data_IF_163360542114
#
_entry.id   IF_163360542114
#
_cell.length_a   1.000
_cell.length_b   1.000
_cell.length_c   1.000
_cell.angle_alpha   90.00
_cell.angle_beta   90.00
_cell.angle_gamma   90.00
#
_symmetry.space_group_name_H-M   'P 1'
#
loop_
_entity.id
_entity.type
_entity.pdbx_description
1 polymer ?
#
# COMPACT_ATOMS: atom_id res chain seq x y z
N UNK A 1 -10.37 -14.13 24.71
CA UNK A 1 -9.77 -13.11 23.44
C UNK A 1 -9.10 -13.50 22.12
N UNK A 2 -7.80 -13.63 22.46
CA UNK A 2 -6.92 -14.65 21.65
C UNK A 2 -7.54 -16.57 21.92
N UNK A 3 -7.67 -16.68 22.58
CA UNK A 3 -8.29 -18.61 22.98
C UNK A 3 -9.27 -18.65 22.13
N UNK A 4 -10.19 -17.69 22.64
CA UNK A 4 -11.63 -18.06 21.45
C UNK A 4 -11.19 -17.43 19.93
N UNK A 5 -10.78 -16.76 19.64
CA UNK A 5 -10.57 -16.78 18.16
C UNK A 5 -9.30 -17.89 18.03
N UNK A 6 -8.82 -18.39 18.22
CA UNK A 6 -7.49 -19.91 17.89
C UNK A 6 -8.83 -20.75 18.07
N UNK A 7 -9.90 -20.76 18.97
CA UNK A 7 -10.76 -22.02 19.09
C UNK A 7 -11.67 -22.16 17.59
N UNK A 8 -12.19 -21.24 16.95
CA UNK A 8 -12.37 -20.91 15.77
C UNK A 8 -11.76 -21.17 14.69
N UNK A 9 -10.34 -20.63 14.38
CA UNK A 9 -9.35 -20.25 13.12
C UNK A 9 -8.54 -21.34 13.28
N UNK A 10 -7.99 -22.28 14.67
CA UNK A 10 -7.10 -23.06 14.69
C UNK A 10 -5.62 -21.93 15.02
N UNK A 11 -4.78 -22.59 14.72
CA UNK A 11 -3.53 -21.53 15.09
C UNK A 11 -3.30 -20.48 14.05
N UNK A 12 -3.40 -19.12 14.83
CA UNK A 12 -3.36 -17.92 14.16
C UNK A 12 -1.38 -17.11 14.08
N UNK A 13 -1.14 -16.61 13.10
CA UNK A 13 0.06 -15.74 13.15
C UNK A 13 0.05 -15.20 13.87
N UNK A 14 -0.53 -13.89 14.01
CA UNK A 14 -0.78 -13.21 14.80
C UNK A 14 -2.09 -12.52 15.09
N UNK A 15 -2.36 -11.79 16.91
CA UNK A 15 -3.35 -11.18 17.41
C UNK A 15 -2.63 -9.72 17.82
N UNK A 16 -3.32 -8.53 16.96
CA UNK A 16 -2.97 -6.96 17.78
C UNK A 16 -3.61 -6.36 18.30
N UNK A 17 -3.75 -5.54 19.47
CA UNK A 17 -4.83 -4.80 19.31
C UNK A 17 -4.50 -3.58 18.72
N UNK A 18 -5.39 -2.73 17.71
CA UNK A 18 -4.79 -1.67 17.57
C UNK A 18 -5.26 -0.16 18.51
N UNK A 19 -4.34 1.11 18.61
CA UNK A 19 -5.08 2.62 19.59
C UNK A 19 -6.55 2.35 19.35
N UNK A 20 -7.28 2.02 17.86
CA UNK A 20 -8.81 2.03 17.69
C UNK A 20 -9.74 1.61 18.76
N UNK A 21 -9.05 0.67 19.42
CA UNK A 21 -9.37 -0.59 20.18
C UNK A 21 -10.06 -2.00 19.10
N UNK A 22 -9.70 -1.82 18.16
CA UNK A 22 -10.19 -3.03 16.90
C UNK A 22 -8.87 -3.52 17.33
N UNK A 23 -9.15 -5.30 16.73
CA UNK A 23 -8.28 -6.13 16.20
C UNK A 23 -7.55 -6.71 15.18
N UNK A 24 -6.38 -6.31 15.14
CA UNK A 24 -5.76 -7.02 13.48
C UNK A 24 -5.43 -8.27 13.51
N UNK A 25 -5.99 -8.78 13.18
CA UNK A 25 -5.60 -10.36 13.03
C UNK A 25 -5.10 -10.61 11.25
N UNK A 26 -3.98 -11.32 11.43
CA UNK A 26 -3.30 -12.34 10.64
C UNK A 26 -3.66 -13.99 10.51
N UNK A 27 -3.99 -14.18 9.50
CA UNK A 27 -4.09 -15.38 8.65
C UNK A 27 -2.98 -15.81 8.01
N UNK A 28 -3.10 -17.53 8.14
CA UNK A 28 -1.89 -18.40 7.87
C UNK A 28 -2.65 -18.88 5.95
N UNK A 29 -3.93 -19.09 6.23
CA UNK A 29 -4.75 -19.90 5.22
C UNK A 29 -5.79 -18.97 4.47
N UNK A 30 -6.28 -19.52 3.15
CA UNK A 30 -7.47 -18.47 2.50
C UNK A 30 -8.23 -18.91 3.27
N UNK A 31 -8.45 -20.22 3.57
CA UNK A 31 -9.86 -21.25 4.45
C UNK A 31 -10.14 -20.18 5.32
N UNK A 32 -9.07 -20.20 6.08
CA UNK A 32 -9.09 -19.64 7.66
C UNK A 32 -10.08 -18.00 7.30
N UNK A 33 -9.38 -16.74 6.38
CA UNK A 33 -9.58 -16.07 6.00
C UNK A 33 -10.93 -16.05 5.50
N UNK A 34 -11.58 -16.78 4.81
CA UNK A 34 -13.27 -16.94 4.01
C UNK A 34 -14.03 -17.05 5.44
N UNK A 35 -13.50 -18.05 6.77
CA UNK A 35 -14.14 -18.39 7.51
C UNK A 35 -14.47 -16.80 8.44
N UNK A 36 -12.96 -16.74 8.76
CA UNK A 36 -13.66 -15.10 9.46
C UNK A 36 -14.19 -14.15 9.20
N UNK A 37 -14.14 -13.89 7.38
CA UNK A 37 -15.33 -12.80 7.08
C UNK A 37 -16.53 -13.04 7.54
N UNK A 38 -16.67 -14.10 7.24
CA UNK A 38 -18.23 -14.67 7.79
C UNK A 38 -18.40 -14.77 9.20
N UNK A 39 -17.79 -14.66 9.75
CA UNK A 39 -17.54 -14.56 11.25
C UNK A 39 -18.74 -13.06 12.15
N UNK A 40 -19.83 -13.31 12.40
CA UNK A 40 -20.49 -11.90 12.84
C UNK A 40 -20.60 -11.95 14.16
N UNK A 41 -20.23 -12.68 15.19
CA UNK A 41 -20.28 -13.56 16.66
C UNK A 41 -18.77 -13.98 17.03
N UNK A 42 -18.64 -13.08 17.71
CA UNK A 42 -17.53 -13.92 18.89
C UNK A 42 -17.73 -14.03 20.01
N UNK A 43 -17.91 -15.28 20.04
CA UNK A 43 -18.69 -15.59 21.34
C UNK A 43 -20.31 -15.54 22.11
N UNK A 44 -20.32 -14.42 22.63
CA UNK A 44 -21.89 -13.51 22.76
C UNK A 44 -21.52 -12.10 22.19
N UNK A 45 -20.49 -11.69 21.68
CA UNK A 45 -20.78 -10.36 21.56
C UNK A 45 -20.29 -10.43 19.97
N UNK A 46 -20.98 -9.42 19.18
CA UNK A 46 -21.71 -9.18 17.84
C UNK A 46 -20.32 -8.69 17.19
N UNK A 47 -19.97 -8.90 16.18
CA UNK A 47 -18.26 -8.44 15.80
C UNK A 47 -18.55 -8.04 14.22
N UNK A 48 -17.59 -7.31 13.49
CA UNK A 48 -18.09 -6.71 12.20
C UNK A 48 -16.16 -6.83 11.56
N UNK A 49 -16.14 -8.28 10.58
CA UNK A 49 -14.84 -8.31 9.93
C UNK A 49 -14.97 -7.74 8.69
N UNK A 50 -13.58 -6.94 8.78
CA UNK A 50 -13.13 -6.62 7.41
C UNK A 50 -11.84 -6.62 6.96
N UNK A 51 -11.76 -7.17 5.45
CA UNK A 51 -10.58 -7.13 5.20
C UNK A 51 -9.54 -6.18 5.64
N UNK A 52 -8.39 -5.93 5.58
CA UNK A 52 -7.96 -4.67 6.20
C UNK A 52 -7.19 -4.08 4.90
N UNK A 53 -7.73 -2.74 4.75
CA UNK A 53 -7.41 -1.68 3.31
C UNK A 53 -6.15 -1.38 2.88
N UNK A 54 -5.18 -1.74 3.47
CA UNK A 54 -3.54 -1.82 2.83
C UNK A 54 -2.89 -2.55 3.25
N UNK A 55 -2.44 -3.59 4.10
CA UNK A 55 -1.97 -4.84 4.78
C UNK A 55 -2.21 -5.67 3.52
N UNK A 56 -3.44 -5.89 2.99
CA UNK A 56 -3.65 -7.08 2.16
C UNK A 56 -3.00 -6.61 0.37
N UNK A 57 -2.75 -5.47 0.47
CA UNK A 57 -2.31 -5.21 -0.99
C UNK A 57 -0.56 -4.44 -1.00
N UNK A 58 -0.10 -5.25 -1.86
CA UNK A 58 1.28 -4.62 -1.93
C UNK A 58 1.43 -4.10 -3.04
N UNK A 59 2.87 -3.25 -3.33
CA UNK A 59 2.76 -2.06 -4.35
C UNK A 59 4.41 -2.29 -5.14
N UNK A 60 4.72 -2.69 -6.39
CA UNK A 60 5.43 -2.62 -7.25
C UNK A 60 5.62 -1.73 -7.88
N UNK A 61 7.15 -1.00 -8.12
CA UNK A 61 7.44 -0.38 -9.27
C UNK A 61 7.71 -1.14 -10.35
N UNK A 62 7.60 -0.65 -11.92
CA UNK A 62 7.73 -1.11 -13.16
C UNK A 62 8.36 0.22 -13.90
N UNK A 63 9.60 -0.31 -14.94
CA UNK A 63 9.56 0.85 -15.57
C UNK A 63 10.12 0.20 -16.84
N UNK A 64 9.03 1.35 -17.79
CA UNK A 64 9.17 0.46 -19.26
C UNK A 64 8.42 1.65 -20.09
N UNK A 65 9.94 1.94 -21.11
CA UNK A 65 9.50 3.19 -21.93
C UNK A 65 8.20 3.00 -22.95
N UNK A 66 7.95 1.91 -23.65
CA UNK A 66 6.91 1.63 -24.35
C UNK A 66 5.55 1.73 -23.79
N UNK A 67 5.46 1.74 -22.60
CA UNK A 67 3.95 2.20 -21.80
C UNK A 67 4.26 3.55 -21.04
N UNK A 68 5.00 4.70 -22.00
CA UNK A 68 4.96 5.40 -21.42
C UNK A 68 3.71 6.58 -22.12
N UNK A 69 3.18 6.54 -23.41
CA UNK A 69 2.34 6.86 -24.40
C UNK A 69 1.15 6.15 -24.14
N UNK A 70 0.83 4.90 -23.11
CA UNK A 70 -0.26 4.13 -23.30
C UNK A 70 -1.29 4.90 -22.19
N UNK A 71 -2.33 4.44 -22.04
CA UNK A 71 -3.10 5.35 -21.12
C UNK A 71 -2.81 4.25 -20.08
N UNK A 72 -3.25 4.45 -18.26
CA UNK A 72 -3.35 4.21 -17.18
C UNK A 72 -4.64 2.79 -17.43
N UNK A 73 -5.53 3.53 -17.54
CA UNK A 73 -6.59 2.65 -17.73
C UNK A 73 -6.58 1.03 -18.85
N UNK A 74 -5.68 1.16 -19.91
CA UNK A 74 -5.30 0.01 -20.72
C UNK A 74 -4.37 -0.22 -20.18
N UNK A 75 -3.52 0.10 -18.93
CA UNK A 75 -2.38 -0.79 -18.83
C UNK A 75 -3.06 -1.47 -17.62
N UNK A 76 -4.12 -1.00 -16.76
CA UNK A 76 -4.64 -1.72 -15.80
C UNK A 76 -5.61 -2.89 -16.40
N UNK A 77 -5.98 -2.35 -17.29
CA UNK A 77 -7.00 -3.91 -17.73
C UNK A 77 -6.26 -4.83 -18.54
N UNK A 78 -4.91 -4.52 -19.00
CA UNK A 78 -4.28 -5.75 -19.50
C UNK A 78 -3.79 -6.52 -18.39
N UNK A 79 -3.21 -5.62 -17.46
CA UNK A 79 -2.67 -6.21 -16.02
C UNK A 79 -3.30 -6.56 -15.08
N UNK A 80 -5.04 -6.41 -15.21
CA UNK A 80 -5.81 -7.37 -14.21
C UNK A 80 -5.89 -8.81 -14.32
N UNK A 81 -5.74 -9.60 -15.45
CA UNK A 81 -5.19 -10.41 -15.53
C UNK A 81 -4.21 -11.37 -13.91
N UNK A 82 -3.16 -10.42 -14.53
CA UNK A 82 -2.25 -10.80 -13.22
C UNK A 82 -2.16 -10.03 -11.63
N UNK A 83 -3.53 -9.78 -11.86
CA UNK A 83 -3.56 -9.15 -9.87
C UNK A 83 -3.28 -8.36 -9.59
N UNK A 84 -3.55 -7.15 -10.64
CA UNK A 84 -3.14 -6.06 -10.59
C UNK A 84 -4.77 -4.83 -10.58
N UNK A 85 -4.65 -4.26 -9.14
CA UNK A 85 -5.80 -3.05 -8.95
C UNK A 85 -5.69 -1.86 -9.09
N UNK A 86 -4.34 -1.39 -8.81
CA UNK A 86 -4.47 -0.06 -9.75
C UNK A 86 -3.29 0.48 -10.40
N UNK A 87 -3.14 1.03 -10.77
CA UNK A 87 -1.74 1.55 -12.29
C UNK A 87 -2.16 3.40 -11.53
N UNK A 88 -0.68 3.72 -11.39
CA UNK A 88 -0.15 5.11 -11.13
C UNK A 88 0.99 5.09 -11.47
N UNK A 89 0.86 6.46 -12.60
CA UNK A 89 2.31 7.07 -13.08
C UNK A 89 2.79 7.81 -12.62
N UNK A 90 4.13 7.84 -12.23
CA UNK A 90 5.10 8.81 -11.68
C UNK A 90 5.11 9.78 -12.55
N UNK A 91 5.01 10.93 -12.11
CA UNK A 91 5.47 12.55 -13.16
C UNK A 91 6.28 12.74 -12.20
N UNK A 92 7.00 13.47 -13.06
CA UNK A 92 8.29 14.62 -12.14
C UNK A 92 7.93 16.04 -12.66
N UNK A 93 7.84 16.97 -11.85
CA UNK A 93 8.10 18.49 -12.24
C UNK A 93 9.68 19.44 -12.39
N UNK A 94 9.52 19.37 -13.57
CA UNK A 94 11.00 19.64 -14.11
C UNK A 94 10.66 21.52 -15.14
N UNK A 95 11.28 22.24 -14.45
CA UNK A 95 10.99 23.64 -14.81
C UNK A 95 9.74 23.99 -14.55
N UNK A 96 8.36 23.42 -13.33
CA UNK A 96 7.74 24.00 -13.60
C UNK A 96 6.52 22.88 -14.19
N UNK A 97 6.54 22.42 -15.26
CA UNK A 97 5.58 21.12 -15.94
C UNK A 97 6.33 19.75 -15.26
N UNK A 98 5.01 19.09 -15.18
CA UNK A 98 4.33 18.47 -15.24
C UNK A 98 4.87 17.29 -16.05
N UNK A 99 6.01 16.41 -15.82
CA UNK A 99 6.20 15.53 -17.15
C UNK A 99 6.33 14.26 -16.63
N UNK A 100 5.41 13.10 -17.26
CA UNK A 100 5.23 11.87 -17.16
C UNK A 100 6.57 11.30 -17.32
N UNK A 101 7.21 10.06 -16.43
CA UNK A 101 7.88 9.34 -16.52
C UNK A 101 7.82 7.42 -16.86
N UNK A 102 8.73 7.35 -17.57
CA UNK A 102 8.59 5.50 -17.63
C UNK A 102 8.36 4.59 -16.44
N UNK A 103 7.92 5.35 -15.36
CA UNK A 103 7.71 4.67 -14.36
C UNK A 103 6.61 4.75 -13.52
N UNK A 104 5.94 3.30 -13.43
CA UNK A 104 4.39 2.99 -13.19
C UNK A 104 4.66 2.20 -11.84
N UNK A 105 3.32 3.06 -10.68
CA UNK A 105 3.20 1.83 -9.39
C UNK A 105 2.39 1.14 -9.85
N UNK A 106 2.72 0.13 -9.15
CA UNK A 106 1.63 -0.74 -9.77
C UNK A 106 0.88 -1.82 -8.23
N UNK A 107 -0.41 -1.57 -7.70
CA UNK A 107 -0.78 -1.62 -6.68
C UNK A 107 -1.45 -3.34 -6.83
N UNK A 108 -0.97 -4.76 -6.09
CA UNK A 108 -1.54 -6.32 -6.50
C UNK A 108 -2.16 -6.12 -5.44
N UNK A 109 -3.22 -6.86 -5.74
CA UNK A 109 -4.47 -7.83 -4.63
C UNK A 109 -3.37 -8.70 -4.00
N UNK A 110 -2.81 -9.01 -2.47
CA UNK A 110 -2.40 -10.05 -1.94
C UNK A 110 -0.63 -9.49 -1.09
N UNK A 111 -0.29 -9.95 -0.22
CA UNK A 111 0.70 -9.57 0.54
C UNK A 111 1.66 -9.73 0.11
N UNK A 112 2.31 -10.76 -1.57
CA UNK A 112 3.44 -10.41 -1.76
C UNK A 112 3.49 -9.96 -3.24
N UNK A 113 4.47 -9.45 -3.58
CA UNK A 113 4.95 -8.77 -4.67
C UNK A 113 5.43 -9.73 -5.76
N UNK A 114 5.06 -9.89 -6.70
CA UNK A 114 5.67 -10.89 -8.14
C UNK A 114 7.06 -10.12 -8.26
N UNK A 115 7.80 -11.03 -8.66
CA UNK A 115 9.37 -10.11 -8.94
C UNK A 115 9.08 -10.05 -10.22
N UNK A 116 8.21 -10.86 -11.56
CA UNK A 116 8.16 -10.12 -12.79
C UNK A 116 6.59 -10.06 -13.31
N UNK A 117 6.18 -9.43 -14.00
CA UNK A 117 4.93 -9.34 -14.43
C UNK A 117 5.28 -9.39 -16.05
N UNK A 118 3.85 -10.09 -17.54
CA UNK A 118 4.01 -9.82 -18.54
C UNK A 118 3.18 -9.19 -18.77
N UNK A 119 4.15 -7.64 -19.64
CA UNK A 119 3.14 -6.86 -20.63
C UNK A 119 2.92 -6.72 -22.00
N UNK A 120 1.95 -7.66 -22.66
CA UNK A 120 2.07 -7.71 -23.71
C UNK A 120 3.33 -9.08 -24.43
N UNK A 121 3.90 -8.80 -25.30
CA UNK A 121 5.29 -9.72 -25.37
C UNK A 121 6.33 -9.42 -24.50
N UNK A 122 6.29 -8.72 -23.62
CA UNK A 122 7.82 -8.11 -22.94
C UNK A 122 7.55 -8.74 -21.20
N UNK A 123 8.75 -9.15 -20.44
CA UNK A 123 8.82 -9.64 -19.27
C UNK A 123 9.34 -8.29 -18.67
N UNK A 124 8.45 -7.60 -17.23
CA UNK A 124 9.08 -6.86 -16.92
C UNK A 124 8.98 -6.80 -15.39
N UNK A 125 9.85 -6.53 -14.88
CA UNK A 125 10.91 -6.62 -13.22
C UNK A 125 10.23 -6.03 -12.93
N UNK A 126 9.37 -6.38 -11.47
CA UNK A 126 8.76 -5.36 -10.59
C UNK A 126 9.64 -5.60 -9.44
N UNK A 127 10.19 -4.24 -9.05
CA UNK A 127 10.15 -3.87 -7.96
C UNK A 127 10.01 -3.39 -6.42
N UNK A 128 10.02 -3.51 -5.42
CA UNK A 128 9.32 -2.81 -4.11
C UNK A 128 8.98 -1.45 -3.91
N UNK A 129 7.74 -0.84 -3.64
CA UNK A 129 7.76 0.06 -4.11
C UNK A 129 7.78 1.24 -1.97
N UNK A 130 8.53 1.64 -2.18
CA UNK A 130 8.89 2.64 -1.06
C UNK A 130 8.32 3.90 -1.36
N UNK A 131 7.30 4.18 -0.63
CA UNK A 131 6.72 5.63 -0.77
C UNK A 131 8.08 6.84 -0.23
N UNK A 132 7.70 7.65 -1.05
CA UNK A 132 9.25 9.12 -0.52
C UNK A 132 8.43 9.20 1.23
N UNK A 133 9.55 9.63 1.74
CA UNK A 133 8.87 9.67 3.17
C UNK A 133 8.51 11.23 3.50
N UNK A 134 7.49 11.17 3.89
CA UNK A 134 6.86 12.63 4.11
C UNK A 134 7.31 13.87 4.57
N UNK A 135 8.12 14.37 4.29
CA UNK A 135 8.57 15.74 4.65
C UNK A 135 8.02 16.87 5.05
N UNK A 136 7.48 17.78 5.93
CA UNK A 136 7.01 18.34 6.32
C UNK A 136 7.49 19.88 5.79
N UNK A 137 7.26 20.07 4.84
CA UNK A 137 7.78 21.96 4.06
C UNK A 137 7.73 23.06 4.81
N UNK A 138 7.24 22.90 6.19
CA UNK A 138 7.23 24.00 7.29
C UNK A 138 8.76 24.15 8.27
N UNK A 139 8.73 22.69 8.35
CA UNK A 139 10.19 22.21 9.50
C UNK A 139 11.28 21.60 8.76
N UNK A 140 11.23 21.05 7.35
CA UNK A 140 12.10 20.06 6.84
C UNK A 140 12.26 18.92 7.45
N UNK A 141 11.73 18.29 8.51
CA UNK A 141 11.42 17.13 9.37
C UNK A 141 10.53 16.04 8.47
N UNK A 142 10.97 14.68 8.52
CA UNK A 142 10.26 13.81 8.36
C UNK A 142 9.40 12.69 8.95
N UNK A 143 7.94 12.77 8.91
CA UNK A 143 7.24 11.84 9.65
C UNK A 143 6.26 12.33 10.16
N UNK A 144 5.76 13.95 9.56
CA UNK A 144 4.65 14.00 9.63
C UNK A 144 4.27 15.47 8.42
N UNK A 145 2.97 15.83 8.11
CA UNK A 145 2.77 16.94 7.31
C UNK A 145 2.55 18.24 8.10
N UNK A 146 2.68 19.19 6.85
CA UNK A 146 2.62 20.55 7.42
C UNK A 146 1.23 20.73 8.50
N UNK A 147 0.09 20.14 8.19
CA UNK A 147 -1.18 20.53 9.41
C UNK A 147 -0.88 19.66 10.75
N UNK A 148 0.17 18.84 10.88
CA UNK A 148 0.24 18.06 12.11
C UNK A 148 1.74 18.65 12.57
N UNK A 149 1.94 20.28 11.92
CA UNK A 149 3.53 20.64 12.38
C UNK A 149 3.34 21.15 13.80
N UNK A 150 3.89 20.93 14.73
CA UNK A 150 4.55 21.35 16.00
C UNK A 150 5.22 22.43 16.20
N UNK A 151 5.97 22.20 15.16
CA UNK A 151 7.44 23.21 15.24
C UNK A 151 6.61 24.85 15.15
N UNK A 152 7.46 25.88 15.95
CA UNK A 152 7.49 26.91 15.47
C UNK A 152 8.55 27.39 14.32
N UNK A 153 8.01 27.90 13.28
CA UNK A 153 8.97 28.42 12.34
C UNK A 153 10.61 28.66 12.71
N UNK A 154 11.11 27.59 12.14
CA UNK A 154 12.64 28.03 12.59
C UNK A 154 13.10 29.18 11.24
N UNK A 155 13.76 29.78 11.19
CA UNK A 155 14.18 30.46 9.46
C UNK A 155 15.42 29.73 9.52
N UNK A 156 15.73 29.53 8.20
CA UNK A 156 16.75 28.96 7.90
C UNK A 156 17.88 29.98 8.29
N UNK A 157 19.01 29.60 9.27
CA UNK A 157 20.11 30.27 9.55
C UNK A 157 20.92 30.08 8.02
N UNK A 158 21.19 31.18 6.88
CA UNK A 158 21.47 31.32 5.76
C UNK A 158 21.99 32.22 5.45
N UNK A 159 21.90 33.37 6.49
CA UNK A 159 23.00 34.83 5.71
C UNK A 159 23.99 34.72 5.73
N UNK A 160 24.76 34.39 4.97
CA UNK A 160 26.13 34.99 4.23
C UNK A 160 26.18 36.03 4.19
N UNK A 161 27.22 36.36 5.11
CA UNK A 161 27.38 37.93 5.27
C UNK A 161 29.05 38.00 4.99
#
# INVERSE_FOLDING_TARGET
>A
MEKAISGYLGEIPSVRKLRSGDLLVEVSSQKQAQIIIKLNNLASIPVTVTPHASLNFSKGVVSCGELLNTSIEEIADKLKSQGVTHVRRISMRKGGQLLDTKHLVLTFHGSKIPESIKAGYMKLAVRHYFPNPLRCFKCQRFGHSKASCHAHLRPLCGSRS
#
